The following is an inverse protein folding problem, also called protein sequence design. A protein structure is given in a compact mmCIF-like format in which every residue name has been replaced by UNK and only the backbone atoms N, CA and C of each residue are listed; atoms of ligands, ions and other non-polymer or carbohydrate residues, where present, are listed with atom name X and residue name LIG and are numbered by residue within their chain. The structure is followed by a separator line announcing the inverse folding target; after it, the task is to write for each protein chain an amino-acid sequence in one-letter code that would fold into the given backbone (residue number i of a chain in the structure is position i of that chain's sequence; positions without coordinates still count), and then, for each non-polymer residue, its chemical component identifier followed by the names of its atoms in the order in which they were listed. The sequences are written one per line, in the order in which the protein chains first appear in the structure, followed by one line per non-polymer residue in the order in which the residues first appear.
data_IF_383605266891
#
_entry.id   IF_383605266891
#
_cell.length_a   1.000
_cell.length_b   1.000
_cell.length_c   1.000
_cell.angle_alpha   90.00
_cell.angle_beta   90.00
_cell.angle_gamma   90.00
#
_symmetry.space_group_name_H-M   'P 1'
#
loop_
_entity.id
_entity.type
_entity.pdbx_description
1 polymer ?
#
# COMPACT_ATOMS: atom_id res chain seq x y z
N UNK A 1 -31.19 64.84 17.77
CA UNK A 1 -29.92 64.09 17.23
C UNK A 1 -30.96 62.67 17.72
N UNK A 2 -31.05 62.13 15.97
CA UNK A 2 -31.36 60.59 15.73
C UNK A 2 -30.77 60.36 14.96
N UNK A 3 -31.11 58.31 15.13
CA UNK A 3 -31.35 57.51 14.50
C UNK A 3 -29.94 56.61 14.63
N UNK A 4 -30.23 55.41 14.32
CA UNK A 4 -31.15 54.01 14.09
C UNK A 4 -30.13 52.83 14.36
N UNK A 5 -30.70 51.85 14.88
CA UNK A 5 -30.29 50.48 15.04
C UNK A 5 -30.79 50.15 13.67
N UNK A 6 -29.67 49.46 12.83
CA UNK A 6 -30.02 48.69 11.55
C UNK A 6 -29.67 47.13 11.82
N UNK A 7 -30.70 46.82 11.81
CA UNK A 7 -30.76 44.53 12.24
C UNK A 7 -30.23 44.53 10.79
N UNK A 8 -29.13 43.95 10.34
CA UNK A 8 -29.24 43.43 8.52
C UNK A 8 -29.80 41.90 8.97
N UNK A 9 -30.39 42.03 8.17
CA UNK A 9 -31.18 40.57 8.24
C UNK A 9 -31.00 40.08 6.65
N UNK A 10 -29.35 39.49 7.12
CA UNK A 10 -29.22 39.02 4.98
C UNK A 10 -29.82 37.52 5.06
N UNK A 11 -30.83 37.38 4.86
CA UNK A 11 -31.30 36.20 4.32
C UNK A 11 -30.44 35.72 2.90
N UNK A 12 -29.38 35.12 2.71
CA UNK A 12 -28.89 33.83 2.43
C UNK A 12 -29.39 33.03 1.58
N UNK A 13 -29.95 32.88 1.06
CA UNK A 13 -31.07 31.44 0.88
C UNK A 13 -30.08 30.89 0.22
N UNK A 14 -29.08 29.80 0.67
CA UNK A 14 -28.52 28.64 -0.52
C UNK A 14 -29.23 27.88 -0.71
N UNK A 15 -28.87 27.75 -1.92
CA UNK A 15 -29.78 26.97 -2.92
C UNK A 15 -29.33 25.55 -2.54
N UNK A 16 -30.49 24.51 -2.65
CA UNK A 16 -30.19 22.98 -2.74
C UNK A 16 -28.58 22.46 -2.34
N UNK A 17 -29.14 21.75 -1.53
CA UNK A 17 -28.57 20.27 -1.10
C UNK A 17 -28.78 19.21 -2.40
N UNK A 18 -27.77 20.10 -3.42
CA UNK A 18 -27.54 18.69 -4.10
C UNK A 18 -27.17 17.28 -3.73
N UNK A 19 -27.50 16.43 -4.13
CA UNK A 19 -26.77 14.68 -3.62
C UNK A 19 -26.03 14.74 -4.50
N UNK A 20 -24.70 14.79 -4.04
CA UNK A 20 -23.64 14.81 -4.79
C UNK A 20 -23.14 13.25 -4.74
N UNK A 21 -23.59 12.83 -5.95
CA UNK A 21 -23.52 11.65 -6.02
C UNK A 21 -21.86 11.46 -5.94
N UNK A 22 -21.18 10.51 -4.89
CA UNK A 22 -19.89 10.37 -4.54
C UNK A 22 -18.80 10.23 -6.07
N UNK A 23 -18.06 11.32 -6.47
CA UNK A 23 -17.40 11.28 -7.69
C UNK A 23 -17.01 9.96 -7.73
N UNK A 24 -17.23 8.91 -8.93
CA UNK A 24 -16.82 7.62 -9.06
C UNK A 24 -15.46 8.11 -8.72
N UNK A 25 -14.68 7.73 -7.94
CA UNK A 25 -13.08 8.04 -8.20
C UNK A 25 -12.66 7.28 -8.94
N UNK A 26 -11.68 8.27 -10.64
CA UNK A 26 -11.24 7.49 -11.46
C UNK A 26 -9.84 6.98 -10.61
N UNK A 27 -9.68 6.16 -10.83
CA UNK A 27 -8.84 5.42 -9.78
C UNK A 27 -7.36 5.47 -10.96
N UNK A 28 -7.02 6.65 -11.52
CA UNK A 28 -5.87 7.23 -12.31
C UNK A 28 -4.94 7.47 -11.75
N UNK A 29 -3.62 7.32 -12.13
CA UNK A 29 -2.55 7.71 -11.72
C UNK A 29 -2.46 8.99 -11.87
N UNK A 30 -2.28 10.35 -10.62
CA UNK A 30 -2.28 11.42 -11.14
C UNK A 30 -0.95 11.88 -11.84
N UNK A 31 0.15 11.64 -11.65
CA UNK A 31 1.21 11.27 -12.44
C UNK A 31 2.37 9.85 -12.39
N UNK A 32 2.41 9.45 -13.23
CA UNK A 32 3.78 8.20 -13.60
C UNK A 32 2.56 7.05 -13.24
N UNK A 33 3.94 5.74 -12.85
CA UNK A 33 2.89 4.23 -12.79
C UNK A 33 3.06 4.43 -11.13
N UNK A 34 1.74 3.65 -11.03
CA UNK A 34 1.25 4.03 -9.78
C UNK A 34 1.73 1.95 -8.85
N UNK A 35 1.72 1.92 -8.11
CA UNK A 35 2.37 0.82 -6.83
C UNK A 35 1.99 -0.10 -7.56
N UNK A 36 1.21 -0.64 -8.47
CA UNK A 36 0.24 -1.77 -8.48
C UNK A 36 0.63 -2.12 -10.08
N UNK A 37 1.15 -1.27 -10.91
CA UNK A 37 1.08 -0.83 -12.35
C UNK A 37 2.80 -1.54 -12.32
N UNK A 38 4.20 -0.81 -11.10
CA UNK A 38 5.15 -0.85 -10.87
C UNK A 38 5.42 -2.21 -10.56
N UNK A 39 4.63 -2.98 -9.96
CA UNK A 39 4.68 -4.83 -9.81
C UNK A 39 3.87 -5.13 -10.98
N UNK A 40 5.19 -5.50 -11.72
CA UNK A 40 4.55 -6.39 -13.35
C UNK A 40 5.12 -7.34 -13.11
N UNK A 41 4.18 -8.83 -13.88
CA UNK A 41 4.66 -10.19 -13.39
C UNK A 41 6.21 -10.37 -14.12
N UNK A 42 6.93 -11.18 -13.26
CA UNK A 42 7.84 -11.76 -13.37
C UNK A 42 9.20 -10.39 -13.25
N UNK A 43 8.14 -9.56 -12.22
CA UNK A 43 9.76 -8.00 -11.76
C UNK A 43 9.88 -8.55 -10.33
N UNK A 44 11.39 -8.53 -10.18
CA UNK A 44 11.87 -8.76 -9.31
C UNK A 44 12.73 -7.07 -8.65
N UNK A 45 12.04 -7.58 -7.07
CA UNK A 45 13.05 -6.12 -6.54
C UNK A 45 13.74 -6.90 -5.26
N UNK A 46 15.22 -6.56 -5.47
CA UNK A 46 15.90 -6.33 -3.62
C UNK A 46 15.72 -5.40 -2.40
N UNK A 47 15.57 -5.56 -1.53
CA UNK A 47 15.41 -5.11 -0.15
C UNK A 47 17.08 -4.80 0.19
N UNK A 48 17.35 -3.28 -0.38
CA UNK A 48 18.80 -2.54 0.11
C UNK A 48 19.19 -2.75 1.30
N UNK A 49 17.65 -1.79 1.77
CA UNK A 49 18.04 -1.21 3.53
C UNK A 49 16.48 -1.03 3.79
N UNK A 50 16.28 -1.41 5.10
CA UNK A 50 15.38 -1.58 5.99
C UNK A 50 15.64 -0.32 7.20
N UNK A 51 14.14 0.25 7.84
CA UNK A 51 14.12 0.56 9.35
C UNK A 51 13.01 -0.45 9.92
N UNK A 52 12.71 -1.39 9.30
CA UNK A 52 12.14 -2.37 10.40
C UNK A 52 13.10 -3.56 11.00
N UNK A 53 12.61 -3.42 12.26
CA UNK A 53 13.35 -4.58 13.36
C UNK A 53 13.80 -6.16 12.73
N UNK A 54 13.36 -6.11 11.61
CA UNK A 54 13.55 -7.43 11.10
C UNK A 54 14.92 -7.86 10.63
N UNK A 55 15.68 -6.89 10.59
CA UNK A 55 17.25 -6.81 10.13
C UNK A 55 18.14 -6.50 11.19
N UNK A 56 17.86 -6.11 12.73
CA UNK A 56 18.54 -5.72 14.06
C UNK A 56 19.34 -6.92 14.46
N UNK A 57 19.09 -8.31 14.12
CA UNK A 57 19.60 -8.91 14.40
C UNK A 57 20.39 -9.66 13.14
N UNK A 58 20.93 -9.37 12.24
CA UNK A 58 21.48 -9.43 11.20
C UNK A 58 20.53 -11.43 10.73
N UNK A 59 19.75 -11.49 11.08
CA UNK A 59 18.63 -13.10 10.89
C UNK A 59 18.45 -13.39 9.47
N UNK A 60 17.99 -12.05 8.67
CA UNK A 60 18.08 -11.95 7.12
C UNK A 60 19.05 -11.87 6.27
N UNK A 61 18.88 -12.55 5.09
CA UNK A 61 19.73 -11.87 3.92
C UNK A 61 19.22 -12.07 2.72
N UNK A 62 20.11 -11.26 1.74
CA UNK A 62 19.38 -11.05 0.26
C UNK A 62 18.22 -11.30 0.23
N UNK A 63 17.19 -10.76 0.92
CA UNK A 63 15.43 -10.14 0.67
C UNK A 63 15.25 -10.06 -0.40
N UNK A 64 14.96 -10.93 -1.60
CA UNK A 64 14.50 -10.36 -2.97
C UNK A 64 12.45 -10.62 -2.55
N UNK A 65 11.81 -9.91 -3.38
CA UNK A 65 10.52 -9.97 -3.79
C UNK A 65 10.64 -9.93 -5.38
N UNK A 66 9.23 -11.04 -5.59
CA UNK A 66 9.00 -11.13 -7.42
C UNK A 66 7.40 -11.59 -7.22
N UNK A 67 6.99 -10.75 -8.11
CA UNK A 67 5.66 -10.99 -8.56
C UNK A 67 5.30 -11.95 -9.38
N UNK A 68 4.28 -12.93 -8.87
CA UNK A 68 4.58 -14.31 -9.21
C UNK A 68 3.11 -14.22 -10.16
N UNK A 69 2.37 -13.88 -9.36
CA UNK A 69 0.78 -14.04 -10.25
C UNK A 69 0.29 -12.07 -9.88
N UNK A 70 -1.04 -11.99 -10.72
CA UNK A 70 -1.26 -10.55 -10.95
C UNK A 70 -2.58 -10.89 -11.53
N UNK A 71 -3.87 -10.04 -10.91
CA UNK A 71 -4.91 -10.09 -11.16
C UNK A 71 -5.60 -9.12 -11.58
N UNK A 72 -6.38 -8.70 -12.55
CA UNK A 72 -6.35 -7.70 -12.88
C UNK A 72 -7.31 -6.86 -12.72
N UNK A 73 -8.52 -7.41 -12.71
CA UNK A 73 -10.02 -7.31 -11.98
C UNK A 73 -9.83 -6.67 -10.79
N UNK A 74 -9.51 -7.96 -9.95
CA UNK A 74 -9.17 -7.32 -8.35
C UNK A 74 -8.00 -6.44 -7.80
N UNK A 75 -7.30 -5.94 -8.65
CA UNK A 75 -5.94 -5.36 -8.30
C UNK A 75 -5.26 -6.24 -7.52
N UNK A 76 -5.08 -7.28 -7.20
CA UNK A 76 -4.22 -8.12 -6.73
C UNK A 76 -2.65 -8.36 -7.42
N UNK A 77 -1.69 -8.94 -6.12
CA UNK A 77 -0.57 -9.05 -6.71
C UNK A 77 0.03 -10.62 -6.19
N UNK A 78 0.68 -11.24 -6.16
CA UNK A 78 1.22 -12.21 -5.58
C UNK A 78 2.89 -12.24 -5.24
N UNK A 79 3.09 -11.79 -4.04
CA UNK A 79 5.08 -11.82 -4.25
C UNK A 79 5.40 -12.63 -3.43
N UNK A 80 6.26 -13.51 -3.89
CA UNK A 80 7.30 -14.57 -3.60
C UNK A 80 8.55 -14.23 -3.16
N UNK A 81 8.52 -14.21 -1.50
CA UNK A 81 9.69 -13.19 -0.79
C UNK A 81 10.75 -15.02 -1.18
N UNK A 82 11.79 -14.38 -1.42
CA UNK A 82 13.18 -15.01 -1.09
C UNK A 82 14.27 -14.80 0.09
N UNK A 83 14.73 -14.79 0.78
CA UNK A 83 15.63 -14.96 1.64
C UNK A 83 16.72 -16.13 2.39
N UNK A 84 18.07 -15.61 2.73
CA UNK A 84 18.64 -16.38 3.77
C UNK A 84 18.87 -15.99 4.89
N UNK A 85 18.52 -17.41 5.49
CA UNK A 85 18.26 -17.36 6.96
C UNK A 85 19.71 -17.86 7.74
N UNK A 86 20.17 -17.16 8.10
CA UNK A 86 21.78 -17.31 8.94
C UNK A 86 21.59 -18.60 9.92
N UNK A 87 20.58 -18.39 10.53
CA UNK A 87 20.44 -19.50 11.65
C UNK A 87 19.98 -20.78 11.47
N UNK A 88 19.80 -20.83 10.00
CA UNK A 88 19.84 -22.34 9.60
C UNK A 88 21.05 -22.30 8.49
N UNK A 89 21.63 -21.20 7.65
CA UNK A 89 22.33 -21.35 7.01
C UNK A 89 21.63 -21.94 5.74
N UNK A 90 20.53 -21.81 5.44
CA UNK A 90 19.28 -21.70 3.98
C UNK A 90 18.61 -20.56 3.67
N UNK A 91 18.49 -20.94 2.22
CA UNK A 91 17.30 -20.29 1.39
C UNK A 91 16.02 -21.08 2.00
N UNK A 92 15.35 -20.05 2.29
CA UNK A 92 13.77 -20.01 2.60
C UNK A 92 13.18 -18.84 1.96
N UNK A 93 11.73 -19.52 1.61
CA UNK A 93 10.59 -18.53 0.45
C UNK A 93 8.98 -18.58 1.51
N UNK A 94 8.43 -17.15 1.12
CA UNK A 94 6.99 -17.29 1.17
C UNK A 94 6.57 -16.45 0.35
N UNK A 95 5.32 -17.21 0.14
CA UNK A 95 4.33 -16.39 -0.81
C UNK A 95 3.29 -15.85 -0.24
N UNK A 96 3.06 -14.29 -0.52
CA UNK A 96 2.14 -13.43 0.30
C UNK A 96 1.39 -12.72 -0.99
N UNK A 97 0.05 -12.72 -0.74
CA UNK A 97 -0.94 -11.65 -2.12
C UNK A 97 -1.31 -10.84 -0.94
N UNK A 98 -1.41 -9.58 -1.88
CA UNK A 98 -1.95 -8.55 -1.85
C UNK A 98 -3.07 -7.85 -2.77
N UNK A 99 -3.70 -7.05 -2.01
CA UNK A 99 -4.68 -6.93 -2.49
C UNK A 99 -4.14 -4.83 -2.46
N UNK A 100 -4.18 -4.39 -4.00
CA UNK A 100 -4.39 -2.94 -3.85
C UNK A 100 -5.59 -2.38 -3.76
N UNK A 101 -5.63 -0.98 -3.12
CA UNK A 101 -6.13 0.15 -2.71
C UNK A 101 -6.71 1.18 -3.74
N UNK A 102 -7.29 1.58 -4.27
CA UNK A 102 -8.03 2.86 -4.74
C UNK A 102 -7.81 3.98 -3.98
N UNK A 103 -6.63 4.84 -4.12
CA UNK A 103 -6.55 6.29 -4.02
C UNK A 103 -6.01 7.15 -4.57
N UNK A 104 -6.57 8.48 -4.73
CA UNK A 104 -5.84 9.85 -5.09
C UNK A 104 -5.34 9.74 -6.06
N UNK A 105 -4.21 8.92 -5.58
CA UNK A 105 -2.63 8.62 -6.72
C UNK A 105 -2.74 6.88 -7.38
N UNK A 106 -4.10 6.75 -7.39
CA UNK A 106 -3.85 5.54 -7.98
C UNK A 106 -4.06 4.59 -7.34
N UNK A 107 -3.47 3.66 -7.45
CA UNK A 107 -3.57 2.25 -6.59
C UNK A 107 -2.00 1.97 -6.34
N UNK A 108 -1.84 2.99 -5.17
CA UNK A 108 -0.04 3.02 -3.99
C UNK A 108 -0.47 2.23 -2.71
N UNK A 109 -1.52 1.84 -2.04
CA UNK A 109 -1.63 1.55 -0.99
C UNK A 109 -1.90 -0.44 -1.59
N UNK A 110 -1.37 -1.20 -1.05
CA UNK A 110 -1.45 -2.79 -0.40
C UNK A 110 -1.48 -3.03 0.57
N UNK A 111 -2.39 -4.30 1.17
CA UNK A 111 -2.68 -4.82 1.78
C UNK A 111 -2.99 -6.11 1.94
N UNK A 112 -2.18 -6.87 2.65
CA UNK A 112 -2.59 -8.56 2.90
C UNK A 112 -3.98 -9.16 2.78
N UNK A 113 -3.94 -9.87 1.86
CA UNK A 113 -5.64 -10.45 2.15
C UNK A 113 -5.48 -11.33 2.82
N UNK A 114 -6.36 -11.46 3.56
CA UNK A 114 -6.36 -11.81 5.32
C UNK A 114 -7.27 -13.63 5.26
N UNK A 115 -7.20 -14.27 3.58
CA UNK A 115 -7.60 -15.16 3.37
C UNK A 115 -6.20 -16.64 3.57
N UNK A 116 -4.81 -16.33 4.50
CA UNK A 116 -3.89 -16.73 5.40
C UNK A 116 -3.47 -16.45 6.21
N UNK A 117 -3.88 -15.80 7.43
CA UNK A 117 -3.81 -15.20 8.72
C UNK A 117 -4.09 -17.08 8.93
N UNK A 118 -3.14 -17.81 9.07
CA UNK A 118 -2.69 -19.14 10.03
C UNK A 118 -1.53 -18.40 10.68
N UNK A 119 -2.03 -18.92 12.24
CA UNK A 119 -1.21 -18.51 13.57
C UNK A 119 0.28 -18.72 13.26
N UNK A 120 0.62 -19.35 12.35
CA UNK A 120 1.82 -19.92 11.77
C UNK A 120 1.84 -19.73 9.80
N UNK A 121 2.42 -18.18 9.40
CA UNK A 121 2.22 -17.67 8.12
C UNK A 121 2.95 -16.94 7.70
N UNK A 122 2.92 -16.20 6.20
CA UNK A 122 4.20 -15.20 6.08
C UNK A 122 3.62 -13.97 6.73
N UNK A 123 4.29 -13.03 7.12
CA UNK A 123 3.96 -11.62 7.70
C UNK A 123 2.72 -10.71 6.82
N UNK A 124 1.94 -10.18 8.09
CA UNK A 124 1.13 -9.23 6.79
C UNK A 124 1.33 -8.49 7.16
N UNK A 125 0.55 -7.31 6.65
CA UNK A 125 1.16 -6.21 6.50
C UNK A 125 0.17 -5.52 5.52
N UNK A 126 0.47 -3.60 5.81
CA UNK A 126 0.02 -3.08 4.56
C UNK A 126 0.69 -1.90 4.44
N UNK A 127 1.17 -1.53 3.20
CA UNK A 127 2.35 -0.80 2.63
C UNK A 127 1.74 0.12 1.63
N UNK A 128 2.36 1.34 1.76
CA UNK A 128 2.30 2.60 0.87
C UNK A 128 3.87 2.61 0.09
N UNK A 129 3.33 2.86 -1.29
CA UNK A 129 4.05 3.14 -2.37
C UNK A 129 4.70 4.79 -1.73
N UNK A 130 5.32 5.44 -1.50
CA UNK A 130 6.59 6.69 -1.49
C UNK A 130 6.79 7.18 -2.56
N UNK A 131 7.65 5.99 -3.02
CA UNK A 131 8.68 6.41 -4.96
C UNK A 131 7.98 5.44 -5.39
N UNK A 132 7.63 5.37 -6.64
CA UNK A 132 7.57 4.50 -7.91
C UNK A 132 8.12 4.46 -8.79
N UNK A 133 9.67 4.49 -8.89
CA UNK A 133 10.80 4.42 -9.43
C UNK A 133 10.93 2.89 -9.87
N UNK A 134 11.06 2.04 -11.13
CA UNK A 134 11.93 0.84 -11.44
C UNK A 134 12.93 0.75 -10.98
N UNK A 135 14.02 1.26 -11.37
CA UNK A 135 15.02 1.18 -10.47
C UNK A 135 15.44 1.44 -8.94
N UNK A 136 14.49 1.95 -8.54
CA UNK A 136 14.55 2.27 -6.93
C UNK A 136 12.55 2.46 -6.28
N UNK A 137 12.25 2.08 -5.74
CA UNK A 137 10.99 1.59 -5.12
C UNK A 137 11.29 1.84 -3.56
N UNK A 138 10.54 2.90 -2.86
CA UNK A 138 10.24 3.56 -1.42
C UNK A 138 9.17 2.99 -1.03
N UNK A 139 9.08 2.19 0.22
CA UNK A 139 7.81 1.66 0.55
C UNK A 139 8.04 2.52 2.09
N UNK A 140 6.54 2.70 2.42
CA UNK A 140 6.28 2.85 3.94
C UNK A 140 5.82 1.60 4.78
N UNK A 141 5.65 0.83 5.75
CA UNK A 141 4.70 -0.35 5.89
C UNK A 141 3.82 0.59 7.48
N UNK A 142 2.48 0.56 6.73
CA UNK A 142 1.63 1.13 7.96
C UNK A 142 1.19 0.05 8.80
N UNK A 143 1.34 -0.40 8.63
CA UNK A 143 1.34 -1.88 9.58
C UNK A 143 2.23 -3.24 9.06
N UNK A 144 2.59 -3.97 10.14
CA UNK A 144 3.91 -5.06 9.58
C UNK A 144 3.98 -5.82 10.84
N UNK A 145 2.70 -7.05 10.73
CA UNK A 145 2.68 -8.13 11.84
C UNK A 145 3.42 -9.67 11.43
N UNK A 146 4.09 -9.62 12.54
CA UNK A 146 4.86 -11.01 12.27
C UNK A 146 4.06 -12.07 13.15
N UNK A 147 4.40 -13.47 12.75
CA UNK A 147 3.87 -15.04 13.22
C UNK A 147 4.81 -15.45 13.59
N UNK A 148 6.18 -14.98 13.88
CA UNK A 148 7.07 -15.77 14.42
C UNK A 148 7.51 -15.24 15.63
N UNK A 149 7.26 -15.68 16.70
CA UNK A 149 7.55 -15.28 18.15
C UNK A 149 9.11 -15.18 18.37
#
# INVERSE_FOLDING_TARGET
MPRFATLIFCACIVKTLGEEEAATATCSPTTGIDGYHLLELNRTFRLVDTTLAIQTTNTYRCITATTTDKKEDAHEVTETVEYFRLSTERWESFSQSFVFQCGPEGYNTMTTIDQHIVNTGPPSGSYEFLKRDPACTILRAKRFDRTDN
#
